data_IF_175489366043
#
_entry.id   IF_175489366043
#
_cell.length_a   1.000
_cell.length_b   1.000
_cell.length_c   1.000
_cell.angle_alpha   90.00
_cell.angle_beta   90.00
_cell.angle_gamma   90.00
#
_symmetry.space_group_name_H-M   'P 1'
#
loop_
_entity.id
_entity.type
_entity.pdbx_description
1 polymer ?
#
# COMPACT_ATOMS: atom_id res chain seq x y z
N UNK A 1 -2.19 19.97 12.87
CA UNK A 1 -3.68 20.53 12.85
C UNK A 1 -4.23 19.42 11.77
N UNK A 2 -5.84 18.57 12.55
CA UNK A 2 -6.28 17.80 11.35
C UNK A 2 -6.94 18.70 10.07
N UNK A 3 -6.85 19.22 9.37
CA UNK A 3 -7.57 19.92 8.61
C UNK A 3 -9.13 19.37 8.29
N UNK A 4 -9.92 20.03 7.53
CA UNK A 4 -11.38 19.67 7.53
C UNK A 4 -11.39 18.66 6.28
N UNK A 5 -10.15 18.92 5.38
CA UNK A 5 -10.37 17.96 3.85
C UNK A 5 -9.82 16.58 3.97
N UNK A 6 -9.01 16.36 5.13
CA UNK A 6 -8.19 15.42 5.26
C UNK A 6 -9.32 14.15 6.29
N UNK A 7 -10.27 15.09 7.73
CA UNK A 7 -11.17 15.01 8.26
C UNK A 7 -12.49 14.05 6.77
N UNK A 8 -13.06 14.83 6.11
CA UNK A 8 -13.58 14.58 4.97
C UNK A 8 -13.56 13.02 4.48
N UNK A 9 -12.26 13.32 3.81
CA UNK A 9 -11.42 11.82 3.11
C UNK A 9 -11.36 10.64 3.85
N UNK A 10 -10.95 11.15 5.37
CA UNK A 10 -10.80 10.30 6.20
C UNK A 10 -12.43 8.81 6.39
N UNK A 11 -13.53 9.92 6.54
CA UNK A 11 -14.85 9.22 6.59
C UNK A 11 -15.43 8.44 5.23
N UNK A 12 -15.15 9.39 3.95
CA UNK A 12 -15.23 8.59 3.13
C UNK A 12 -14.46 6.96 2.70
N UNK A 13 -13.33 7.33 3.37
CA UNK A 13 -12.70 5.95 2.92
C UNK A 13 -13.20 5.12 4.14
N UNK A 14 -13.15 5.69 4.94
CA UNK A 14 -13.98 4.62 5.95
C UNK A 14 -15.40 3.85 5.78
N UNK A 15 -16.27 5.23 5.31
CA UNK A 15 -17.40 4.50 4.57
C UNK A 15 -16.61 3.41 3.26
N UNK A 16 -16.09 3.56 2.31
CA UNK A 16 -15.75 2.56 1.41
C UNK A 16 -14.90 1.33 2.26
N UNK A 17 -14.53 1.43 2.79
CA UNK A 17 -13.49 0.01 3.60
C UNK A 17 -14.72 -0.83 4.07
N UNK A 18 -15.81 0.05 4.79
CA UNK A 18 -16.88 -0.56 5.38
C UNK A 18 -17.79 -1.19 4.12
N UNK A 19 -17.86 -0.59 3.54
CA UNK A 19 -18.65 -1.67 2.06
C UNK A 19 -18.12 -2.44 1.18
N UNK A 20 -16.71 -2.95 2.00
CA UNK A 20 -15.77 -3.06 0.82
C UNK A 20 -14.92 -3.09 -0.47
N UNK A 21 -15.04 -1.70 -0.46
CA UNK A 21 -14.15 -0.94 -1.22
C UNK A 21 -12.95 -1.28 -1.01
N UNK A 22 -11.99 -0.74 -1.87
CA UNK A 22 -10.42 -0.89 -1.47
C UNK A 22 -10.08 0.63 -0.69
N UNK A 23 -8.81 0.18 -0.30
CA UNK A 23 -8.19 2.13 0.47
C UNK A 23 -8.34 1.46 1.79
N UNK A 24 -8.47 0.39 2.40
CA UNK A 24 -7.98 0.08 3.97
C UNK A 24 -6.80 0.61 4.45
N UNK A 25 -5.94 0.57 3.28
CA UNK A 25 -4.32 1.41 3.53
C UNK A 25 -4.59 2.31 4.04
N UNK A 26 -4.94 3.25 2.79
CA UNK A 26 -5.17 4.73 2.78
C UNK A 26 -6.04 5.15 4.33
N UNK A 27 -6.93 4.50 4.59
CA UNK A 27 -7.21 5.21 5.89
C UNK A 27 -6.94 4.91 7.07
N UNK A 28 -6.09 3.78 6.98
CA UNK A 28 -4.85 3.56 8.27
C UNK A 28 -4.15 4.89 7.96
N UNK A 29 -3.33 5.10 6.90
CA UNK A 29 -2.39 5.90 6.63
C UNK A 29 -2.68 7.48 7.23
N UNK A 30 -3.92 7.49 6.98
CA UNK A 30 -4.78 8.84 7.57
C UNK A 30 -5.17 9.28 8.70
N UNK A 31 -5.62 7.46 9.19
CA UNK A 31 -5.35 7.52 11.12
C UNK A 31 -4.01 8.18 11.42
N UNK A 32 -3.20 7.53 11.08
CA UNK A 32 -1.67 7.57 11.65
C UNK A 32 -1.58 8.89 11.56
N UNK A 33 -1.64 9.19 10.94
CA UNK A 33 -1.29 10.95 10.13
C UNK A 33 -1.88 12.08 10.85
N UNK A 34 -3.05 11.58 11.12
CA UNK A 34 -4.37 12.55 12.03
C UNK A 34 -4.38 12.00 13.51
N UNK A 35 -3.44 11.03 14.05
CA UNK A 35 -3.70 10.79 15.51
C UNK A 35 -5.29 10.72 16.19
N UNK A 36 -6.36 10.36 15.17
CA UNK A 36 -7.58 9.58 15.27
C UNK A 36 -7.74 8.84 16.05
N UNK A 37 -8.43 8.45 17.36
CA UNK A 37 -8.84 7.82 17.87
C UNK A 37 -9.82 6.74 17.40
N UNK A 38 -9.76 5.66 16.29
CA UNK A 38 -10.86 5.16 15.83
C UNK A 38 -10.24 3.25 15.91
N UNK A 39 -10.12 3.23 17.04
CA UNK A 39 -9.13 1.57 17.61
C UNK A 39 -9.99 0.56 16.53
N UNK A 40 -11.64 0.36 16.98
CA UNK A 40 -12.20 -0.75 17.05
C UNK A 40 -12.27 -1.11 14.92
N UNK A 41 -12.03 0.05 14.65
CA UNK A 41 -12.31 0.32 13.14
C UNK A 41 -10.84 -0.30 12.35
N UNK A 42 -10.11 0.36 12.86
CA UNK A 42 -8.45 0.34 12.28
C UNK A 42 -8.17 -1.13 12.89
N UNK A 43 -8.64 -2.03 13.98
CA UNK A 43 -8.34 -3.22 14.82
C UNK A 43 -8.99 -3.94 13.22
N UNK A 44 -9.67 -3.88 13.43
CA UNK A 44 -11.03 -4.75 12.05
C UNK A 44 -10.24 -4.98 10.94
N UNK A 45 -10.33 -3.84 10.33
CA UNK A 45 -9.67 -3.39 9.32
C UNK A 45 -8.12 -3.76 8.83
N UNK A 46 -7.48 -3.40 9.88
CA UNK A 46 -5.73 -3.65 9.93
C UNK A 46 -5.55 -5.38 10.04
N UNK A 47 -6.32 -5.64 10.50
CA UNK A 47 -6.31 -7.24 10.77
C UNK A 47 -6.80 -8.11 9.73
N UNK A 48 -7.76 -7.59 9.04
CA UNK A 48 -7.93 -8.05 7.78
C UNK A 48 -6.78 -8.07 6.75
N UNK A 49 -6.14 -6.88 6.67
CA UNK A 49 -5.26 -7.00 5.84
C UNK A 49 -3.73 -7.49 6.01
N UNK A 50 -3.69 -7.79 7.89
CA UNK A 50 -2.43 -8.80 7.90
C UNK A 50 -2.88 -10.34 8.48
N UNK A 51 -4.19 -10.64 7.91
CA UNK A 51 -4.46 -12.00 7.09
C UNK A 51 -4.52 -12.29 6.09
N UNK A 52 -4.53 -11.27 5.03
CA UNK A 52 -4.16 -11.82 3.42
C UNK A 52 -2.96 -11.47 3.13
N UNK A 53 -1.94 -12.37 3.28
CA UNK A 53 -1.04 -12.77 2.28
C UNK A 53 -0.59 -11.63 1.16
N UNK A 54 -1.90 -11.37 0.74
CA UNK A 54 -1.47 -10.61 -1.25
C UNK A 54 -1.46 -9.33 -0.59
N UNK A 55 -2.48 -8.71 0.37
CA UNK A 55 -2.79 -7.44 0.76
C UNK A 55 -1.29 -7.04 1.73
N UNK A 56 -1.17 -8.09 2.79
CA UNK A 56 0.58 -7.92 3.53
C UNK A 56 1.89 -7.29 2.79
N UNK A 57 2.12 -8.12 1.42
CA UNK A 57 2.78 -7.99 0.80
C UNK A 57 2.52 -6.63 -0.09
N UNK A 58 1.67 -6.02 -0.30
CA UNK A 58 1.25 -4.55 -0.40
C UNK A 58 1.99 -3.33 0.37
N UNK A 59 1.89 -3.50 1.64
CA UNK A 59 2.37 -3.04 2.90
C UNK A 59 3.69 -2.90 2.85
N UNK A 60 4.58 -3.76 1.72
CA UNK A 60 6.15 -4.13 1.87
C UNK A 60 6.57 -2.98 0.85
N UNK A 61 6.24 -2.35 0.18
CA UNK A 61 6.12 -1.94 -1.48
C UNK A 61 5.99 -0.40 -1.35
N UNK A 62 5.92 0.42 -0.52
CA UNK A 62 5.72 1.32 -0.69
C UNK A 62 6.68 2.60 0.24
N UNK A 63 7.96 1.12 0.19
CA UNK A 63 9.73 2.00 0.59
C UNK A 63 10.20 1.62 -0.68
N UNK A 64 9.77 1.03 -1.65
CA UNK A 64 10.60 0.82 -2.54
C UNK A 64 11.21 2.57 -3.65
N UNK A 65 12.00 3.10 -3.04
CA UNK A 65 12.27 4.38 -3.90
C UNK A 65 12.33 3.54 -5.29
N UNK A 66 12.07 4.55 -6.37
CA UNK A 66 12.45 4.33 -7.74
C UNK A 66 13.69 3.93 -8.22
N UNK A 67 13.86 2.53 -8.41
CA UNK A 67 15.28 2.24 -8.35
C UNK A 67 15.35 0.74 -8.69
N UNK A 68 15.28 -0.05 -9.31
CA UNK A 68 15.45 0.05 -10.85
C UNK A 68 14.78 -1.02 -11.31
N UNK A 69 13.97 -0.16 -12.68
CA UNK A 69 14.07 -0.59 -14.13
C UNK A 69 15.32 -1.31 -14.89
N UNK A 70 15.44 -2.49 -14.28
CA UNK A 70 16.90 -3.33 -14.76
C UNK A 70 16.11 -3.94 -15.86
N UNK A 71 15.43 -3.61 -17.08
CA UNK A 71 15.14 -3.82 -18.12
C UNK A 71 16.51 -4.09 -19.08
N UNK A 72 17.23 -4.92 -18.40
CA UNK A 72 17.92 -5.82 -19.37
C UNK A 72 17.43 -6.08 -20.89
N UNK A 73 17.45 -5.01 -21.59
CA UNK A 73 17.35 -5.73 -22.86
C UNK A 73 18.37 -6.35 -23.75
N UNK A 74 18.93 -6.95 -24.99
CA UNK A 74 19.80 -7.91 -24.54
C UNK A 74 20.90 -6.93 -25.27
N UNK A 75 22.54 -7.70 -25.48
CA UNK A 75 23.12 -7.96 -26.05
C UNK A 75 23.60 -8.94 -26.34
N UNK A 76 23.23 -9.49 -28.59
CA UNK A 76 24.03 -11.07 -28.27
C UNK A 76 26.10 -10.76 -28.63
N UNK A 77 26.28 -11.97 -27.59
CA UNK A 77 27.70 -11.89 -28.05
C UNK A 77 27.68 -13.83 -28.21
N UNK A 78 27.59 -14.34 -29.32
CA UNK A 78 27.35 -15.67 -29.25
C UNK A 78 29.27 -16.19 -29.72
N UNK A 79 29.41 -16.30 -28.47
CA UNK A 79 30.99 -16.73 -28.29
C UNK A 79 31.67 -18.44 -28.77
N UNK A 80 31.21 -18.48 -30.25
CA UNK A 80 31.69 -19.58 -30.53
C UNK A 80 33.34 -19.75 -30.63
N UNK A 81 33.86 -20.39 -29.71
CA UNK A 81 35.16 -20.91 -29.71
C UNK A 81 34.99 -22.43 -29.54
N UNK A 82 35.26 -22.84 -30.38
CA UNK A 82 35.50 -24.27 -30.81
C UNK A 82 36.23 -24.95 -31.53
N UNK A 83 37.66 -25.16 -31.70
CA UNK A 83 38.66 -26.14 -32.09
C UNK A 83 38.37 -25.58 -33.59
#
# INVERSE_FOLDING_TARGET
MVTKTEETQLNSLENQVDNGGGGAWEYLCLIRKLKVRRSDKVLNHGLSILNDPKQRSTLGNEGASAGEASSVSGERATNALKT
#
